data_IF_346856520537
#
_entry.id   IF_346856520537
#
_cell.length_a   1.000
_cell.length_b   1.000
_cell.length_c   1.000
_cell.angle_alpha   90.00
_cell.angle_beta   90.00
_cell.angle_gamma   90.00
#
_symmetry.space_group_name_H-M   'P 1'
#
loop_
_entity.id
_entity.type
_entity.pdbx_description
1 polymer ?
#
# COMPACT_ATOMS: atom_id res chain seq x y z
N UNK A 1 -10.50 -30.14 -9.16
CA UNK A 1 -10.47 -29.48 -8.54
C UNK A 1 -10.46 -28.05 -8.51
N UNK A 2 -11.49 -27.25 -7.72
CA UNK A 2 -12.04 -26.03 -8.01
C UNK A 2 -10.53 -24.96 -7.38
N UNK A 3 -10.39 -24.08 -8.28
CA UNK A 3 -9.14 -22.98 -7.84
C UNK A 3 -9.84 -22.28 -6.49
N UNK A 4 -9.85 -22.07 -5.40
CA UNK A 4 -10.45 -21.59 -4.71
C UNK A 4 -9.87 -20.18 -5.01
N UNK A 5 -10.71 -18.89 -5.27
CA UNK A 5 -10.54 -17.67 -5.52
C UNK A 5 -9.86 -16.84 -4.36
N UNK A 6 -8.53 -16.37 -4.31
CA UNK A 6 -8.15 -16.08 -2.86
C UNK A 6 -8.96 -14.52 -3.15
N UNK A 7 -9.27 -14.44 -2.02
CA UNK A 7 -10.12 -13.31 -1.58
C UNK A 7 -8.92 -12.79 -0.58
N UNK A 8 -8.81 -11.19 -1.83
CA UNK A 8 -8.53 -10.15 -0.69
C UNK A 8 -8.57 -9.88 0.42
N UNK A 9 -8.00 -9.88 1.25
CA UNK A 9 -8.04 -9.77 2.81
C UNK A 9 -7.69 -7.93 2.76
N UNK A 10 -7.33 -6.86 1.87
CA UNK A 10 -7.27 -5.67 1.43
C UNK A 10 -6.25 -5.17 0.92
N UNK A 11 -6.12 -3.82 0.66
CA UNK A 11 -5.13 -3.81 0.32
C UNK A 11 -3.83 -2.88 1.05
N UNK A 12 -2.80 -3.08 0.88
CA UNK A 12 -1.89 -2.08 1.61
C UNK A 12 -1.39 -0.98 0.80
N UNK A 13 -1.97 0.48 1.80
CA UNK A 13 -1.59 1.96 1.43
C UNK A 13 -1.57 2.83 2.27
N UNK A 14 -0.90 4.22 1.76
CA UNK A 14 -1.17 5.47 2.65
C UNK A 14 -2.69 5.70 2.39
N UNK A 15 -3.14 5.72 3.21
CA UNK A 15 -4.49 6.51 3.26
C UNK A 15 -4.54 8.42 4.37
N UNK A 16 -5.29 8.81 3.41
CA UNK A 16 -5.12 10.00 3.48
C UNK A 16 -6.89 10.75 4.33
N UNK A 17 -5.91 11.62 5.58
CA UNK A 17 -7.59 11.98 6.28
C UNK A 17 -7.12 13.44 6.57
N UNK A 18 -8.29 14.30 6.23
CA UNK A 18 -8.49 15.49 7.21
C UNK A 18 -8.81 15.36 8.70
N UNK A 19 -8.45 16.17 9.51
CA UNK A 19 -8.61 16.28 10.78
C UNK A 19 -9.51 17.60 11.45
N UNK A 20 -10.99 17.20 11.89
CA UNK A 20 -11.41 18.91 12.41
C UNK A 20 -11.85 18.27 14.41
N UNK A 21 -11.12 19.48 14.91
CA UNK A 21 -10.48 18.97 15.83
C UNK A 21 -9.74 18.12 16.28
N UNK A 22 -10.69 17.10 16.81
CA UNK A 22 -9.84 15.32 17.60
C UNK A 22 -10.43 14.62 16.46
N UNK A 23 -11.01 14.65 15.57
CA UNK A 23 -11.85 13.93 14.78
C UNK A 23 -11.28 13.40 13.42
N UNK A 24 -11.38 12.38 12.67
CA UNK A 24 -10.28 12.51 11.57
C UNK A 24 -11.44 12.25 10.64
N UNK A 25 -11.90 12.40 9.19
CA UNK A 25 -12.50 12.03 8.40
C UNK A 25 -11.39 11.83 6.99
N UNK A 26 -12.01 10.34 6.62
CA UNK A 26 -11.07 10.14 5.31
C UNK A 26 -11.87 11.29 4.33
N UNK A 27 -10.28 11.66 3.75
CA UNK A 27 -10.54 12.55 2.74
C UNK A 27 -11.05 12.55 1.92
N UNK A 28 -12.40 13.18 0.50
CA UNK A 28 -12.59 13.07 -0.24
C UNK A 28 -12.09 13.35 -1.53
N UNK A 29 -11.02 13.95 -1.46
CA UNK A 29 -10.00 14.81 -2.27
C UNK A 29 -8.41 14.08 -2.10
N UNK A 30 -7.42 13.80 -3.17
CA UNK A 30 -6.15 13.49 -2.87
C UNK A 30 -5.29 14.31 -2.45
N UNK A 31 -3.99 13.86 -2.34
CA UNK A 31 -3.14 15.06 -1.84
C UNK A 31 -2.63 16.29 -2.78
N UNK A 32 -2.84 15.75 -3.94
CA UNK A 32 -2.77 16.47 -4.81
C UNK A 32 -3.44 17.85 -5.54
N UNK A 33 -4.65 17.47 -4.93
CA UNK A 33 -5.77 18.23 -5.23
C UNK A 33 -5.99 19.42 -4.10
N UNK A 34 -6.47 18.69 -2.30
CA UNK A 34 -6.33 19.47 -1.58
C UNK A 34 -5.59 20.55 -0.76
N UNK A 35 -6.26 21.96 -0.64
CA UNK A 35 -5.71 22.52 -0.45
C UNK A 35 -6.24 23.44 0.86
N UNK A 36 -5.57 22.58 2.01
CA UNK A 36 -6.40 23.19 3.49
C UNK A 36 -6.01 24.27 3.80
N UNK A 37 -6.68 25.08 4.89
CA UNK A 37 -5.94 26.64 5.08
C UNK A 37 -5.46 26.30 5.98
N UNK A 38 -4.68 27.39 6.47
CA UNK A 38 -3.57 27.42 7.05
C UNK A 38 -4.51 27.30 9.02
N UNK A 39 -3.30 26.57 9.61
CA UNK A 39 -3.78 25.83 10.91
C UNK A 39 -4.81 24.54 10.58
N UNK A 40 -4.41 23.77 9.55
CA UNK A 40 -5.32 22.54 9.59
C UNK A 40 -4.03 21.76 9.85
N UNK A 41 -4.90 20.70 10.31
CA UNK A 41 -4.18 19.06 10.37
C UNK A 41 -4.43 17.76 9.16
N UNK A 42 -3.75 17.55 8.59
CA UNK A 42 -3.99 16.38 7.63
C UNK A 42 -3.24 15.21 8.25
N UNK A 43 -3.21 14.02 7.83
CA UNK A 43 -3.19 12.94 8.48
C UNK A 43 -2.52 11.88 7.02
N UNK A 44 -1.80 11.03 7.11
CA UNK A 44 -1.14 10.12 6.20
C UNK A 44 -0.75 8.75 7.01
N UNK A 45 -1.32 7.74 6.85
CA UNK A 45 -1.59 6.27 7.40
C UNK A 45 -1.58 5.47 6.77
N UNK A 46 -0.39 4.35 6.87
CA UNK A 46 0.27 3.59 6.28
C UNK A 46 -0.22 2.31 6.81
N UNK A 47 -1.02 1.65 5.79
CA UNK A 47 -1.77 0.32 6.57
C UNK A 47 -2.58 -0.69 5.68
N UNK A 48 -2.43 -1.86 6.01
CA UNK A 48 -3.76 -2.74 5.44
C UNK A 48 -4.87 -2.22 5.51
N UNK A 49 -6.05 -2.18 4.30
CA UNK A 49 -7.00 -1.86 5.13
C UNK A 49 -8.20 -2.81 3.65
N UNK A 50 -9.65 -3.30 3.81
CA UNK A 50 -10.16 -3.69 3.21
C UNK A 50 -10.57 -2.64 1.64
N UNK A 51 -11.12 -1.57 2.83
CA UNK A 51 -11.55 -0.43 1.99
C UNK A 51 -11.46 0.96 2.63
N UNK A 52 -11.89 2.43 2.08
CA UNK A 52 -11.86 3.43 2.46
C UNK A 52 -12.91 3.66 4.02
N UNK A 53 -13.96 2.98 4.27
CA UNK A 53 -14.91 3.08 5.05
C UNK A 53 -14.25 2.45 6.54
N UNK A 54 -13.59 1.40 6.65
CA UNK A 54 -12.85 0.51 7.50
C UNK A 54 -11.45 1.18 7.08
N UNK A 55 -10.45 2.15 6.66
CA UNK A 55 -9.37 2.41 6.49
C UNK A 55 -8.66 2.86 8.00
N UNK A 56 -7.48 2.29 8.35
CA UNK A 56 -6.99 2.65 9.39
C UNK A 56 -6.88 3.95 9.72
N UNK A 57 -6.98 4.90 11.32
CA UNK A 57 -6.81 6.15 11.07
C UNK A 57 -5.42 6.66 11.07
N UNK A 58 -5.24 7.78 11.01
CA UNK A 58 -3.63 8.31 11.64
C UNK A 58 -3.63 8.18 13.70
N UNK A 59 -2.76 7.64 14.12
CA UNK A 59 -2.43 7.35 15.74
C UNK A 59 -1.92 8.92 16.25
N UNK A 60 -2.15 8.61 17.25
CA UNK A 60 -1.96 10.35 18.23
C UNK A 60 -2.80 11.79 18.11
N UNK A 61 -2.53 12.21 19.43
CA UNK A 61 -3.58 13.16 19.81
C UNK A 61 -3.44 15.15 19.18
N UNK A 62 -1.80 15.21 18.74
CA UNK A 62 -1.19 15.98 18.74
C UNK A 62 -2.18 17.18 17.52
N UNK A 63 -2.65 17.97 18.09
CA UNK A 63 -3.10 19.18 17.47
C UNK A 63 -2.27 20.49 16.45
N UNK A 64 -3.08 21.27 15.65
CA UNK A 64 -2.26 21.95 15.20
C UNK A 64 -0.89 22.70 16.09
N UNK A 65 -1.79 23.52 16.77
CA UNK A 65 -0.72 24.41 18.01
C UNK A 65 -0.23 23.62 18.76
N UNK A 66 0.12 22.18 18.88
CA UNK A 66 1.37 21.28 19.47
C UNK A 66 2.18 21.15 18.05
N UNK A 67 1.77 21.13 16.86
CA UNK A 67 2.49 20.34 16.13
C UNK A 67 3.23 22.02 15.32
N UNK A 68 2.81 22.77 15.35
CA UNK A 68 3.39 23.87 14.57
C UNK A 68 3.53 25.06 15.65
N UNK A 69 3.74 24.58 17.01
CA UNK A 69 4.17 25.93 18.09
C UNK A 69 5.08 26.73 17.84
N UNK A 70 6.86 25.63 17.01
CA UNK A 70 7.83 26.41 16.70
C UNK A 70 8.05 26.73 15.96
N UNK A 71 6.84 26.92 14.74
CA UNK A 71 6.60 27.70 13.49
C UNK A 71 5.81 29.11 13.31
N UNK A 72 6.81 30.05 13.09
CA UNK A 72 5.96 31.66 13.28
C UNK A 72 5.08 31.76 12.11
N UNK A 73 4.28 32.56 11.86
CA UNK A 73 3.42 32.84 10.72
C UNK A 73 4.42 33.57 9.63
N UNK A 74 4.28 33.17 8.31
CA UNK A 74 4.80 34.49 7.89
C UNK A 74 3.80 34.61 6.03
N UNK A 75 4.04 36.13 5.93
CA UNK A 75 3.15 36.95 5.34
C UNK A 75 3.43 35.84 3.52
N UNK A 76 2.68 35.94 2.95
CA UNK A 76 2.20 34.63 1.70
C UNK A 76 2.48 33.16 1.60
N UNK A 77 2.31 32.90 3.25
CA UNK A 77 2.53 31.48 3.15
C UNK A 77 1.24 30.99 4.12
N UNK A 78 1.49 29.74 4.32
CA UNK A 78 0.24 28.92 5.33
C UNK A 78 0.64 28.28 6.53
N UNK A 79 0.76 27.53 7.04
CA UNK A 79 0.84 26.23 8.07
C UNK A 79 0.12 25.15 7.59
N UNK A 80 0.48 24.11 7.58
CA UNK A 80 -0.01 23.06 7.71
C UNK A 80 0.45 22.02 8.68
N UNK A 81 -0.55 21.37 9.76
CA UNK A 81 0.23 20.24 10.55
C UNK A 81 -0.15 18.73 9.99
N UNK A 82 1.35 18.46 9.58
CA UNK A 82 0.70 16.93 9.45
C UNK A 82 1.40 15.62 10.42
N UNK A 83 0.53 14.52 10.20
CA UNK A 83 0.56 13.36 11.67
C UNK A 83 0.75 12.55 10.05
N UNK A 84 2.37 11.96 10.54
CA UNK A 84 2.73 10.94 9.68
C UNK A 84 3.12 9.51 10.16
N UNK A 85 1.97 8.89 9.98
CA UNK A 85 1.90 7.38 10.97
C UNK A 85 2.21 6.35 9.85
N UNK A 86 3.28 5.85 9.89
CA UNK A 86 4.02 4.64 9.20
C UNK A 86 3.43 3.42 9.03
N UNK A 87 2.85 3.18 9.77
CA UNK A 87 2.26 1.90 9.92
C UNK A 87 2.59 1.49 11.50
N UNK A 88 2.11 -0.03 11.34
CA UNK A 88 2.95 -1.20 12.55
C UNK A 88 3.46 -2.05 12.31
N UNK A 89 3.91 -3.05 12.68
CA UNK A 89 4.74 -4.10 11.96
C UNK A 89 3.64 -5.19 11.26
N UNK A 90 2.80 -5.70 12.22
CA UNK A 90 1.30 -5.44 10.99
C UNK A 90 1.17 -5.43 9.72
N UNK A 91 1.67 -3.81 9.27
CA UNK A 91 1.06 -2.84 8.37
C UNK A 91 2.29 -3.07 7.17
N UNK A 92 3.21 -3.72 7.78
CA UNK A 92 4.57 -3.67 6.72
C UNK A 92 4.90 -4.57 5.74
N UNK A 93 5.22 -4.75 4.48
CA UNK A 93 5.67 -5.41 3.83
C UNK A 93 6.70 -6.29 4.12
N UNK A 94 6.86 -7.43 3.81
CA UNK A 94 7.44 -8.76 4.24
C UNK A 94 9.08 -8.07 4.19
N UNK A 95 9.66 -7.76 5.41
CA UNK A 95 10.79 -8.16 5.46
C UNK A 95 11.26 -5.99 6.15
N UNK A 96 10.73 -5.72 6.03
CA UNK A 96 10.16 -4.13 6.78
C UNK A 96 10.19 -3.80 7.87
N UNK A 97 10.41 -2.72 8.07
CA UNK A 97 10.04 -2.24 9.73
C UNK A 97 9.52 -0.80 9.55
N UNK A 98 7.91 -0.29 9.94
CA UNK A 98 7.96 1.25 9.66
C UNK A 98 8.91 2.18 10.72
N UNK A 99 9.03 3.17 10.25
CA UNK A 99 9.73 4.41 11.02
C UNK A 99 8.50 4.75 12.18
N UNK A 100 9.08 5.19 13.39
CA UNK A 100 8.43 5.70 14.24
C UNK A 100 7.43 6.87 13.27
N UNK A 101 6.51 6.63 13.71
CA UNK A 101 5.22 7.75 13.24
C UNK A 101 5.64 9.31 13.94
N UNK A 102 5.68 10.35 13.02
CA UNK A 102 5.62 11.40 14.00
C UNK A 102 5.17 12.62 13.01
N UNK A 103 5.02 13.84 13.96
CA UNK A 103 4.44 15.22 13.31
C UNK A 103 5.57 16.05 12.79
N UNK A 104 5.37 17.02 11.68
CA UNK A 104 5.95 17.62 11.46
C UNK A 104 5.42 19.35 10.83
N UNK A 105 5.52 20.77 10.99
CA UNK A 105 5.15 21.42 10.56
C UNK A 105 5.16 21.91 9.16
N UNK A 106 4.65 21.99 8.07
CA UNK A 106 4.82 22.60 6.64
C UNK A 106 4.67 23.97 6.51
N UNK A 107 5.67 25.14 6.26
CA UNK A 107 5.09 26.35 5.85
C UNK A 107 5.53 26.42 4.60
N UNK A 108 4.32 26.77 3.65
CA UNK A 108 4.28 26.86 2.21
C UNK A 108 3.41 27.63 1.99
N UNK A 109 3.46 28.22 0.43
CA UNK A 109 2.54 29.28 0.07
C UNK A 109 0.91 28.93 0.10
N UNK A 110 0.54 30.21 0.13
CA UNK A 110 -0.84 30.16 0.62
C UNK A 110 -1.60 29.20 -0.43
N UNK A 111 -1.44 28.92 -1.62
CA UNK A 111 -2.29 27.86 -2.70
C UNK A 111 -2.05 26.99 -2.50
N UNK A 112 -0.64 26.46 -1.68
CA UNK A 112 -0.09 25.09 -2.02
C UNK A 112 -1.23 23.86 -1.34
N UNK A 113 -0.83 22.76 -2.08
CA UNK A 113 -1.74 21.81 -1.73
C UNK A 113 -1.23 20.58 -0.54
N UNK A 114 -2.10 19.59 -0.11
CA UNK A 114 -1.36 18.93 0.74
C UNK A 114 -0.18 17.89 1.02
N UNK A 115 0.00 17.58 -0.40
CA UNK A 115 0.95 16.66 -1.28
C UNK A 115 2.45 17.61 -1.50
N UNK A 116 2.26 19.20 -1.71
CA UNK A 116 3.38 19.75 -1.14
C UNK A 116 4.05 20.32 0.37
N UNK A 117 2.73 20.20 0.59
CA UNK A 117 2.97 20.58 2.39
C UNK A 117 3.38 19.40 3.00
N UNK A 118 3.79 18.29 2.57
CA UNK A 118 4.12 16.93 2.93
C UNK A 118 5.16 16.79 2.37
N UNK A 119 5.90 17.18 0.60
CA UNK A 119 7.08 17.11 0.20
C UNK A 119 8.18 18.15 0.68
N UNK A 120 8.05 18.78 1.43
CA UNK A 120 8.35 20.53 2.10
C UNK A 120 8.77 19.36 3.55
N UNK A 121 8.23 18.30 3.91
CA UNK A 121 9.17 17.75 5.17
C UNK A 121 8.57 16.22 5.43
N UNK A 122 8.94 15.64 4.22
CA UNK A 122 8.75 14.19 4.39
C UNK A 122 9.33 13.70 3.02
N UNK A 123 10.17 14.28 1.94
CA UNK A 123 11.08 13.88 1.11
C UNK A 123 11.82 12.41 1.92
N UNK A 124 12.04 11.70 0.53
CA UNK A 124 11.51 11.96 -0.90
C UNK A 124 10.14 11.00 -0.66
N UNK A 125 9.22 11.59 -1.82
CA UNK A 125 7.84 10.87 -2.01
C UNK A 125 7.94 10.19 -3.43
N UNK A 126 7.23 8.99 -3.27
CA UNK A 126 7.13 8.37 -4.54
C UNK A 126 5.41 8.17 -4.92
N UNK A 127 5.53 8.13 -6.11
CA UNK A 127 4.07 8.06 -6.73
C UNK A 127 3.90 7.24 -7.87
N UNK A 128 2.84 6.81 -8.35
CA UNK A 128 2.60 5.52 -8.95
C UNK A 128 2.01 6.90 -10.24
N UNK A 129 1.65 6.09 -12.00
CA UNK A 129 1.13 6.54 -12.57
C UNK A 129 -0.43 7.04 -12.54
N UNK A 130 -0.89 6.72 -11.58
CA UNK A 130 -2.14 7.06 -11.33
C UNK A 130 -2.35 8.20 -9.90
N UNK A 131 -0.97 8.52 -9.66
CA UNK A 131 -0.43 9.46 -9.04
C UNK A 131 -1.04 9.32 -7.21
N UNK A 132 -1.07 7.90 -7.07
CA UNK A 132 -1.71 7.19 -5.39
C UNK A 132 -0.01 7.42 -5.10
N UNK A 133 -0.04 7.68 -3.73
CA UNK A 133 0.80 8.09 -2.76
C UNK A 133 1.67 6.42 -2.19
N UNK A 134 2.92 5.95 -3.01
CA UNK A 134 3.24 5.08 -2.94
C UNK A 134 4.20 4.82 -1.52
N UNK A 135 5.06 6.03 -1.38
CA UNK A 135 6.10 5.56 -0.35
C UNK A 135 6.01 7.26 0.21
N UNK A 136 6.16 7.47 1.75
CA UNK A 136 7.03 8.73 2.53
C UNK A 136 8.16 8.23 2.94
N UNK A 137 9.18 9.72 2.90
CA UNK A 137 10.39 9.44 3.21
C UNK A 137 11.08 7.90 2.66
N UNK A 138 10.84 7.79 1.61
CA UNK A 138 11.14 6.32 1.28
C UNK A 138 10.60 4.76 1.86
N UNK A 139 9.69 5.08 2.77
CA UNK A 139 8.87 4.07 3.19
C UNK A 139 7.37 3.95 2.33
N UNK A 140 6.67 2.80 2.53
CA UNK A 140 7.49 1.33 2.34
C UNK A 140 8.75 1.48 1.09
N UNK A 141 9.68 1.30 1.23
CA UNK A 141 10.95 0.90 0.16
C UNK A 141 10.47 0.49 -1.28
N UNK A 142 9.85 -0.88 -1.45
CA UNK A 142 8.75 -1.22 -2.92
C UNK A 142 7.43 -1.02 -2.42
N UNK A 143 6.54 -1.31 -3.80
CA UNK A 143 5.45 -1.19 -3.69
C UNK A 143 4.43 -0.01 -3.84
N UNK A 144 3.21 -0.50 -3.79
CA UNK A 144 2.26 0.66 -4.25
C UNK A 144 0.53 0.32 -4.23
N UNK A 145 -0.12 -0.08 -3.25
CA UNK A 145 -1.09 -0.18 -3.05
C UNK A 145 -1.27 -2.07 -3.19
N UNK A 146 -0.55 -2.77 -2.82
CA UNK A 146 -0.71 -4.33 -3.15
C UNK A 146 -1.78 -4.57 -2.24
N UNK A 147 -2.50 -5.88 -3.15
CA UNK A 147 -3.58 -6.58 -1.99
C UNK A 147 -2.66 -7.69 -1.61
N UNK A 148 -3.09 -7.75 -0.35
CA UNK A 148 -2.39 -8.42 0.56
C UNK A 148 -3.84 -10.18 0.54
N UNK A 149 -3.32 -10.94 0.47
CA UNK A 149 -3.91 -12.33 0.35
C UNK A 149 -3.73 -12.81 1.59
N UNK A 150 -5.05 -13.23 2.07
CA UNK A 150 -5.17 -13.90 3.53
C UNK A 150 -4.46 -15.17 3.88
N UNK A 151 -3.11 -15.80 2.94
CA UNK A 151 -2.58 -16.76 3.18
C UNK A 151 -1.13 -16.50 3.57
N UNK A 152 -0.99 -16.75 4.77
CA UNK A 152 0.42 -16.49 5.55
C UNK A 152 1.26 -17.39 4.52
N UNK A 153 2.13 -16.35 4.15
CA UNK A 153 3.72 -16.74 3.60
C UNK A 153 4.26 -17.70 4.20
N UNK A 154 4.04 -19.37 3.89
CA UNK A 154 4.84 -20.55 4.18
C UNK A 154 5.91 -20.10 3.20
N UNK A 155 7.04 -19.23 4.10
CA UNK A 155 8.22 -19.99 3.26
C UNK A 155 8.63 -21.34 3.27
N UNK A 156 8.84 -21.79 2.27
CA UNK A 156 8.84 -23.25 1.91
C UNK A 156 10.67 -23.25 2.46
N UNK A 157 10.86 -23.37 3.51
CA UNK A 157 12.42 -24.12 3.96
C UNK A 157 12.62 -24.87 3.18
N UNK A 158 13.77 -25.06 2.46
CA UNK A 158 14.28 -26.22 1.71
C UNK A 158 14.51 -27.40 2.39
N UNK A 159 13.38 -28.48 2.24
CA UNK A 159 14.05 -29.27 2.74
C UNK A 159 14.92 -30.59 2.19
N UNK A 160 15.78 -30.95 3.31
CA UNK A 160 16.90 -31.12 2.77
C UNK A 160 16.62 -33.31 2.14
N UNK A 161 16.74 -33.84 0.87
CA UNK A 161 16.19 -35.15 0.75
C UNK A 161 17.09 -36.30 1.57
N UNK A 162 16.60 -36.63 2.88
CA UNK A 162 16.91 -37.74 3.05
C UNK A 162 16.97 -39.13 2.80
N UNK A 163 18.07 -39.67 1.85
CA UNK A 163 17.72 -41.08 1.72
C UNK A 163 17.58 -42.41 2.61
N UNK A 164 16.15 -43.40 2.18
CA UNK A 164 16.03 -44.28 2.54
C UNK A 164 14.73 -45.17 2.45
N UNK A 165 14.94 -45.98 1.63
CA UNK A 165 14.55 -47.58 1.41
C UNK A 165 12.63 -47.16 1.49
N UNK A 166 12.62 -48.03 -0.17
CA UNK A 166 11.27 -48.98 -0.43
C UNK A 166 10.06 -48.87 -0.13
N UNK A 167 9.15 -48.01 -1.27
CA UNK A 167 8.10 -48.09 -1.37
C UNK A 167 7.12 -47.89 -2.53
N UNK A 168 6.01 -49.15 -3.36
CA UNK A 168 5.90 -48.43 -5.11
C UNK A 168 4.43 -47.43 -5.02
N UNK A 169 5.39 -47.16 -6.17
CA UNK A 169 4.93 -45.42 -6.78
C UNK A 169 3.88 -46.07 -7.81
N UNK A 170 2.57 -46.07 -7.22
CA UNK A 170 1.39 -45.87 -8.22
C UNK A 170 0.71 -44.54 -8.57
N UNK A 171 1.68 -43.55 -8.59
CA UNK A 171 1.38 -41.75 -9.12
C UNK A 171 1.35 -41.21 -10.05
N UNK A 172 2.35 -41.81 -10.80
CA UNK A 172 2.96 -41.11 -11.97
C UNK A 172 2.37 -41.32 -12.98
N UNK A 173 1.35 -42.17 -12.94
CA UNK A 173 0.97 -42.73 -14.49
C UNK A 173 -0.48 -41.98 -14.70
N UNK A 174 -0.61 -40.95 -14.86
CA UNK A 174 -1.81 -40.02 -15.46
C UNK A 174 -1.90 -38.73 -15.63
N UNK A 175 -0.78 -38.46 -15.88
CA UNK A 175 -0.64 -36.58 -16.20
C UNK A 175 0.08 -36.53 -17.60
N UNK A 176 0.68 -37.60 -18.20
CA UNK A 176 1.53 -37.31 -19.64
C UNK A 176 0.28 -37.86 -21.13
N UNK A 177 -1.07 -38.52 -20.72
CA UNK A 177 -1.57 -38.62 -21.93
C UNK A 177 -2.27 -37.40 -22.24
N UNK A 178 -2.95 -36.70 -21.08
CA UNK A 178 -3.81 -34.99 -21.62
C UNK A 178 -3.10 -34.14 -22.50
N UNK A 179 -1.86 -34.47 -22.55
CA UNK A 179 -1.38 -32.92 -23.76
C UNK A 179 -0.78 -33.81 -25.61
N UNK A 180 -0.94 -34.67 -25.21
CA UNK A 180 -0.82 -35.25 -26.78
C UNK A 180 -2.00 -35.10 -27.74
N UNK A 181 -3.37 -34.77 -27.29
CA UNK A 181 -4.63 -35.51 -27.15
C UNK A 181 -5.26 -33.76 -27.86
N UNK A 182 -4.42 -32.70 -27.32
CA UNK A 182 -5.05 -31.13 -27.48
C UNK A 182 -3.77 -30.55 -28.56
N UNK A 183 -3.04 -30.92 -28.51
CA UNK A 183 -1.92 -30.50 -29.90
C UNK A 183 -2.32 -30.91 -31.23
N UNK A 184 -3.41 -32.08 -31.43
CA UNK A 184 -3.73 -32.53 -32.94
C UNK A 184 -5.04 -31.65 -33.03
N UNK A 185 -5.79 -31.18 -32.03
CA UNK A 185 -7.36 -30.44 -32.63
C UNK A 185 -6.71 -29.00 -33.54
N UNK A 186 -5.56 -28.50 -32.81
CA UNK A 186 -5.38 -27.29 -33.47
C UNK A 186 -4.77 -27.20 -34.76
N UNK A 187 -4.15 -28.00 -35.24
CA UNK A 187 -3.66 -28.35 -36.59
C UNK A 187 -4.19 -28.59 -37.16
N UNK A 188 -5.35 -29.47 -36.95
CA UNK A 188 -6.94 -29.44 -38.11
C UNK A 188 -7.78 -28.82 -38.16
N UNK A 189 -7.53 -27.65 -37.44
CA UNK A 189 -8.70 -26.42 -37.70
C UNK A 189 -8.02 -25.20 -38.01
N UNK A 190 -6.32 -25.04 -38.10
CA UNK A 190 -5.74 -24.34 -39.17
C UNK A 190 -5.73 -24.54 -40.62
N UNK A 191 -5.65 -25.94 -40.87
CA UNK A 191 -5.97 -25.99 -41.99
C UNK A 191 -7.05 -25.91 -42.76
N UNK A 192 -8.46 -26.34 -42.22
CA UNK A 192 -9.83 -26.16 -42.66
C UNK A 192 -9.69 -24.37 -42.71
N UNK A 193 -9.12 -23.68 -42.60
CA UNK A 193 -9.48 -21.96 -42.74
C UNK A 193 -8.43 -21.56 -43.93
N UNK A 194 -7.91 -22.04 -44.74
CA UNK A 194 -6.43 -21.86 -45.35
C UNK A 194 -7.35 -22.49 -46.64
N UNK A 195 -8.29 -23.49 -47.16
CA UNK A 195 -8.50 -23.81 -48.37
C UNK A 195 -10.08 -23.38 -49.04
#
# INVERSE_FOLDING_TARGET
>A
MAAGQAHAVGYRYWSFWERDGSTWTYATQGPSTARPADGAVQGFRFAVSENSADAARPRGAAGFAAICARTPRQDGTKRVALVIDFGTAADAPSGERPPAARTACARVPRDATTAEALAAVARPLRYDTNALLCAIAGYPEKGCGEQVSGKAEATAAPQKPDSGSDGPSVGLIAGGAAVAVLGAAAVWQARRRRA
#
